data_IF_929985782552
#
_entry.id   IF_929985782552
#
_cell.length_a   1.000
_cell.length_b   1.000
_cell.length_c   1.000
_cell.angle_alpha   90.00
_cell.angle_beta   90.00
_cell.angle_gamma   90.00
#
_symmetry.space_group_name_H-M   'P 1'
#
loop_
_entity.id
_entity.type
_entity.pdbx_description
1 polymer ?
#
# COMPACT_ATOMS: atom_id res chain seq x y z
N UNK A 1 -1.99 44.47 10.38
CA UNK A 1 -0.36 44.76 10.98
C UNK A 1 0.03 42.85 11.69
N UNK A 2 1.10 42.35 11.46
CA UNK A 2 1.49 40.89 11.52
C UNK A 2 2.23 41.19 12.95
N UNK A 3 1.62 40.00 14.11
CA UNK A 3 2.08 40.27 15.60
C UNK A 3 2.67 38.69 15.24
N UNK A 4 4.00 39.20 15.80
CA UNK A 4 4.67 38.22 16.16
C UNK A 4 3.91 37.47 17.36
N UNK A 5 4.80 36.28 17.51
CA UNK A 5 4.54 35.20 18.33
C UNK A 5 5.19 35.57 19.61
N UNK A 6 5.05 34.91 20.88
CA UNK A 6 5.41 34.62 22.18
C UNK A 6 6.87 34.03 22.17
N UNK A 7 8.08 34.71 22.91
CA UNK A 7 8.80 33.80 22.54
C UNK A 7 9.41 32.33 22.58
N UNK A 8 8.68 31.84 23.93
CA UNK A 8 8.66 30.57 24.27
C UNK A 8 7.48 29.58 23.48
N UNK A 9 7.23 29.82 22.49
CA UNK A 9 6.64 29.02 20.88
C UNK A 9 7.50 28.46 20.82
N UNK A 10 6.71 26.69 20.79
CA UNK A 10 7.63 25.66 19.68
C UNK A 10 7.85 25.90 18.73
N UNK A 11 7.19 26.34 17.56
CA UNK A 11 7.35 26.88 16.22
C UNK A 11 8.30 28.14 16.11
N UNK A 12 8.39 28.99 17.22
CA UNK A 12 9.49 29.90 16.76
C UNK A 12 10.86 30.05 15.35
N UNK A 13 11.18 28.72 16.10
CA UNK A 13 12.54 28.61 14.71
C UNK A 13 11.59 28.19 13.32
N UNK A 14 10.62 28.51 13.29
CA UNK A 14 9.87 28.85 11.93
C UNK A 14 9.56 30.15 11.39
N UNK A 15 10.58 31.07 12.23
CA UNK A 15 10.25 32.41 11.75
C UNK A 15 8.70 32.34 11.80
N UNK A 16 7.71 31.96 12.65
CA UNK A 16 6.25 32.45 12.46
C UNK A 16 5.72 33.60 12.41
N UNK A 17 4.48 34.03 11.64
CA UNK A 17 4.17 34.80 11.54
C UNK A 17 2.56 35.16 11.92
N UNK A 18 1.49 36.03 12.73
CA UNK A 18 0.36 36.12 12.35
C UNK A 18 -0.13 37.16 11.70
N UNK A 19 -1.39 36.42 10.45
CA UNK A 19 -2.03 37.74 9.64
C UNK A 19 -3.25 37.71 10.32
N UNK A 20 -3.96 38.70 9.69
CA UNK A 20 -5.54 39.75 10.39
C UNK A 20 -6.33 38.13 10.60
N UNK A 21 -6.53 37.32 9.93
CA UNK A 21 -7.67 35.83 10.34
C UNK A 21 -7.18 35.71 11.67
N UNK A 22 -6.20 35.79 12.19
CA UNK A 22 -5.40 34.88 13.52
C UNK A 22 -5.09 33.55 12.87
N UNK A 23 -3.91 33.52 11.71
CA UNK A 23 -3.53 32.76 11.09
C UNK A 23 -2.22 32.51 11.34
N UNK A 24 -1.44 31.32 12.03
CA UNK A 24 0.04 31.17 11.75
C UNK A 24 0.42 30.53 10.79
N UNK A 25 1.11 31.52 10.15
CA UNK A 25 1.84 31.45 9.06
C UNK A 25 3.72 31.65 9.22
N UNK A 26 3.87 30.41 8.44
CA UNK A 26 5.39 30.24 7.60
C UNK A 26 6.07 31.37 7.04
N UNK A 27 7.08 32.07 7.21
CA UNK A 27 7.58 32.89 6.50
C UNK A 27 8.93 32.02 5.29
N UNK A 28 8.78 31.37 4.00
CA UNK A 28 9.45 30.68 3.00
C UNK A 28 10.46 31.91 3.01
N UNK A 29 11.66 31.37 2.12
CA UNK A 29 12.11 32.02 1.55
C UNK A 29 12.54 32.46 0.22
N UNK A 30 11.27 31.51 -0.07
CA UNK A 30 11.06 32.29 -1.74
C UNK A 30 9.97 33.38 -2.30
N UNK A 31 9.94 34.54 -1.19
CA UNK A 31 9.17 35.96 -1.12
C UNK A 31 9.16 36.18 -2.47
N UNK A 32 10.47 36.32 -2.99
CA UNK A 32 10.53 37.20 -4.67
C UNK A 32 10.00 36.11 -5.52
N UNK A 33 9.63 34.93 -5.22
CA UNK A 33 9.49 34.28 -6.78
C UNK A 33 7.80 34.36 -7.41
N UNK A 34 7.66 33.75 -8.51
CA UNK A 34 6.49 33.69 -9.07
C UNK A 34 5.39 32.89 -8.71
N UNK A 35 5.91 32.39 -7.28
CA UNK A 35 4.85 31.34 -6.94
C UNK A 35 3.48 32.48 -6.01
N UNK A 36 2.63 31.32 -5.72
CA UNK A 36 1.11 31.76 -5.34
C UNK A 36 1.39 32.54 -3.78
N UNK A 37 0.87 33.26 -3.31
CA UNK A 37 1.12 34.04 -1.95
C UNK A 37 0.95 32.73 -0.88
N UNK A 38 -0.08 31.90 -0.69
CA UNK A 38 -0.12 30.60 -0.11
C UNK A 38 0.82 29.74 0.17
N UNK A 39 1.91 29.27 -1.79
CA UNK A 39 3.06 28.50 -1.60
C UNK A 39 3.98 29.16 -1.28
N UNK A 40 3.89 30.87 -0.71
CA UNK A 40 5.31 31.45 -0.22
C UNK A 40 5.29 31.19 1.34
N UNK A 41 4.15 31.33 1.64
CA UNK A 41 3.66 31.96 3.12
C UNK A 41 2.42 30.57 3.57
N UNK A 42 2.70 29.25 3.49
CA UNK A 42 1.93 28.06 4.24
C UNK A 42 1.57 28.03 5.36
N UNK A 43 0.05 27.62 5.60
CA UNK A 43 -0.16 28.14 6.94
C UNK A 43 0.32 26.93 7.58
N UNK A 44 0.49 26.86 9.30
CA UNK A 44 0.72 26.30 10.00
C UNK A 44 -0.32 25.13 10.18
N UNK A 45 -0.08 23.72 10.37
CA UNK A 45 -1.23 22.87 10.70
C UNK A 45 -0.77 22.04 12.12
N UNK A 46 -1.67 22.31 13.15
CA UNK A 46 -0.92 21.43 14.36
C UNK A 46 -0.91 19.90 14.11
N UNK A 47 0.57 19.46 14.93
CA UNK A 47 0.35 18.18 14.61
C UNK A 47 -1.14 17.37 15.76
N UNK A 48 -1.27 16.18 15.19
CA UNK A 48 -2.31 15.70 15.95
C UNK A 48 -4.02 15.99 16.20
N UNK A 49 -4.32 17.02 15.73
CA UNK A 49 -5.58 17.77 15.12
C UNK A 49 -6.64 17.27 14.21
N UNK A 50 -7.65 17.17 14.93
CA UNK A 50 -8.84 16.81 13.57
C UNK A 50 -8.65 17.24 12.35
N UNK A 51 -8.63 18.44 12.14
CA UNK A 51 -8.59 19.53 11.15
C UNK A 51 -7.34 19.14 10.41
N UNK A 52 -5.93 19.35 10.81
CA UNK A 52 -5.03 18.38 10.28
C UNK A 52 -5.33 16.75 9.61
N UNK A 53 -5.95 16.01 10.50
CA UNK A 53 -6.26 14.69 10.01
C UNK A 53 -7.44 14.89 8.43
N UNK A 54 -8.15 15.75 8.59
CA UNK A 54 -9.41 15.71 7.89
C UNK A 54 -8.67 16.38 6.27
N UNK A 55 -7.89 17.58 6.63
CA UNK A 55 -6.55 18.03 5.71
C UNK A 55 -6.06 16.62 4.46
N UNK A 56 -5.52 15.91 5.55
CA UNK A 56 -4.67 14.77 4.45
C UNK A 56 -5.61 13.62 4.38
N UNK A 57 -6.58 13.74 5.01
CA UNK A 57 -7.66 12.71 4.32
C UNK A 57 -8.41 13.24 3.07
N UNK A 58 -8.78 14.30 2.74
CA UNK A 58 -9.35 14.87 1.32
C UNK A 58 -8.82 15.08 0.55
N UNK A 59 -7.07 15.65 1.06
CA UNK A 59 -5.67 15.04 0.16
C UNK A 59 -5.32 13.66 -0.62
N UNK A 60 -5.46 12.54 0.03
CA UNK A 60 -5.38 11.24 -0.20
C UNK A 60 -6.55 10.99 -0.69
N UNK A 61 -7.89 10.88 -0.26
CA UNK A 61 -8.94 10.59 -1.13
C UNK A 61 -8.50 11.73 -3.04
N UNK A 62 -8.72 12.84 -3.00
CA UNK A 62 -8.17 13.72 -4.40
C UNK A 62 -7.72 13.13 -4.74
N UNK A 63 -5.94 12.76 -4.42
CA UNK A 63 -5.19 11.97 -5.20
C UNK A 63 -4.62 10.76 -5.47
N UNK A 64 -6.37 10.68 -5.38
CA UNK A 64 -6.43 9.08 -5.62
C UNK A 64 -5.79 7.69 -5.23
N UNK A 65 -5.84 7.70 -3.63
CA UNK A 65 -4.48 7.31 -2.89
C UNK A 65 -3.53 7.01 -2.85
N UNK A 66 -3.01 8.20 -3.54
CA UNK A 66 -1.20 8.63 -3.54
C UNK A 66 -0.32 7.81 -2.21
N UNK A 67 0.39 7.81 -2.69
CA UNK A 67 1.30 7.65 -1.66
C UNK A 67 1.78 9.08 -0.40
N UNK A 68 2.31 8.57 0.51
CA UNK A 68 2.50 9.30 1.94
C UNK A 68 3.52 10.29 1.06
N UNK A 69 4.56 9.68 0.11
CA UNK A 69 5.51 11.50 -0.12
C UNK A 69 4.65 12.06 -1.30
N UNK A 70 3.75 11.64 -2.47
CA UNK A 70 3.31 12.48 -2.68
C UNK A 70 1.96 13.32 -2.08
N UNK A 71 1.24 12.62 -0.94
CA UNK A 71 0.51 13.14 -0.28
C UNK A 71 1.28 14.44 0.91
N UNK A 72 2.01 14.27 0.94
CA UNK A 72 2.93 15.62 1.80
C UNK A 72 3.29 16.37 0.71
N UNK A 73 3.88 16.47 -0.30
CA UNK A 73 3.63 17.18 -1.11
C UNK A 73 2.74 18.03 -1.56
N UNK A 74 1.88 17.76 -1.56
CA UNK A 74 0.84 18.51 -2.39
C UNK A 74 0.32 19.31 -0.98
N UNK A 75 0.02 18.86 0.14
CA UNK A 75 -0.10 19.30 1.40
C UNK A 75 0.57 20.34 1.64
N UNK A 76 1.97 20.60 1.18
CA UNK A 76 2.48 21.31 1.51
C UNK A 76 3.04 22.37 0.72
N UNK A 77 2.23 22.37 -0.48
CA UNK A 77 1.69 23.49 -1.35
C UNK A 77 0.92 24.84 -0.82
N UNK A 78 0.16 24.38 0.36
CA UNK A 78 -0.50 25.29 0.93
C UNK A 78 -0.52 25.65 2.02
N UNK A 79 -0.03 24.32 2.89
CA UNK A 79 -0.15 24.30 4.37
C UNK A 79 1.47 23.72 4.47
N UNK A 80 1.86 24.45 6.43
CA UNK A 80 3.16 23.78 6.82
C UNK A 80 2.43 22.69 8.29
N UNK A 81 2.48 21.90 7.52
CA UNK A 81 2.21 20.75 8.68
C UNK A 81 3.28 19.90 9.38
N UNK A 82 2.91 20.69 11.10
CA UNK A 82 3.57 19.83 11.99
C UNK A 82 3.84 18.25 11.82
N UNK A 83 5.20 18.36 11.84
CA UNK A 83 5.30 16.30 11.82
C UNK A 83 4.52 15.90 10.60
N UNK A 84 4.35 16.76 9.61
CA UNK A 84 3.50 16.05 8.34
C UNK A 84 3.90 14.46 7.55
N UNK A 85 5.10 14.43 8.03
CA UNK A 85 5.33 12.85 7.50
C UNK A 85 4.82 11.82 8.08
N UNK A 86 4.63 11.94 9.55
CA UNK A 86 4.01 11.08 10.04
C UNK A 86 2.78 11.22 10.16
N UNK A 87 1.94 11.96 9.63
CA UNK A 87 0.57 12.25 9.37
C UNK A 87 -0.05 11.73 8.20
N UNK A 88 1.15 12.03 7.43
CA UNK A 88 0.87 11.39 5.57
C UNK A 88 1.24 9.74 5.71
N UNK A 89 1.95 9.21 6.77
CA UNK A 89 2.24 7.58 6.83
C UNK A 89 0.83 7.33 7.53
N UNK A 90 0.63 8.07 8.54
CA UNK A 90 -0.55 7.47 9.45
C UNK A 90 -1.92 7.35 8.41
N UNK A 91 -2.27 8.57 7.11
CA UNK A 91 -3.26 8.48 6.53
C UNK A 91 -3.31 7.26 5.71
N UNK A 92 -2.15 7.16 5.00
CA UNK A 92 -1.90 5.91 4.42
C UNK A 92 -1.98 4.56 4.84
N UNK A 93 -1.12 4.41 6.02
CA UNK A 93 -1.51 2.92 6.61
C UNK A 93 -2.76 2.67 7.09
N UNK A 94 -3.98 3.92 7.66
CA UNK A 94 -5.18 3.71 7.88
C UNK A 94 -6.27 3.47 6.99
N UNK A 95 -5.70 3.84 5.37
CA UNK A 95 -6.78 3.81 4.57
C UNK A 95 -7.00 2.62 4.19
N UNK A 96 -8.42 2.01 4.57
CA UNK A 96 -8.76 0.70 3.96
C UNK A 96 -8.32 -0.03 2.52
N UNK A 97 -9.03 1.11 1.61
CA UNK A 97 -8.81 0.67 0.14
C UNK A 97 -7.13 0.49 -0.15
N UNK A 98 -6.17 1.34 0.52
CA UNK A 98 -4.72 1.45 0.65
C UNK A 98 -4.14 0.32 0.80
N UNK A 99 -4.76 -0.32 2.29
CA UNK A 99 -4.46 -1.57 2.82
C UNK A 99 -5.25 -3.17 2.25
N UNK A 100 -6.16 -2.62 1.65
CA UNK A 100 -6.30 -3.31 0.49
C UNK A 100 -5.67 -3.66 -0.86
N UNK A 101 -5.59 -2.88 -1.04
CA UNK A 101 -4.51 -3.17 -2.12
C UNK A 101 -3.18 -3.46 -2.12
N UNK A 102 -2.58 -2.84 -1.28
CA UNK A 102 -1.21 -3.60 -0.64
C UNK A 102 -1.40 -5.16 -0.19
N UNK A 103 -1.20 -5.99 -1.18
CA UNK A 103 -1.01 -7.15 -1.00
C UNK A 103 0.46 -7.37 -0.46
N UNK A 104 0.33 -8.28 1.24
CA UNK A 104 1.29 -8.59 1.68
C UNK A 104 1.63 -9.77 1.27
N UNK A 105 2.41 -10.37 0.89
CA UNK A 105 2.86 -11.85 0.42
C UNK A 105 3.81 -12.17 1.50
N UNK A 106 3.12 -12.90 2.47
CA UNK A 106 4.17 -13.19 3.26
C UNK A 106 4.26 -14.35 3.06
N UNK A 107 5.52 -14.69 3.17
CA UNK A 107 6.26 -16.21 2.74
C UNK A 107 6.06 -17.00 3.72
N UNK A 108 5.20 -18.08 3.17
CA UNK A 108 4.96 -19.27 4.43
C UNK A 108 5.96 -19.61 4.77
N UNK A 109 6.19 -20.38 6.01
CA UNK A 109 7.42 -21.23 6.31
C UNK A 109 7.02 -22.44 5.60
N UNK A 110 7.93 -23.13 4.72
CA UNK A 110 7.92 -24.17 4.21
C UNK A 110 7.91 -25.29 5.20
N UNK A 111 6.85 -26.22 5.14
CA UNK A 111 7.16 -27.29 5.82
C UNK A 111 8.44 -28.03 5.66
N UNK A 112 8.02 -28.88 6.38
CA UNK A 112 9.25 -30.32 6.26
C UNK A 112 8.61 -31.18 5.46
N UNK A 113 9.92 -31.64 4.43
CA UNK A 113 8.85 -32.49 3.10
C UNK A 113 8.75 -34.21 3.77
N UNK A 114 7.29 -34.66 3.30
CA UNK A 114 7.21 -35.60 3.67
C UNK A 114 8.52 -36.84 3.33
N UNK A 115 8.88 -37.82 4.09
CA UNK A 115 9.94 -38.81 4.28
C UNK A 115 9.57 -39.73 2.66
N UNK A 116 8.25 -40.39 1.82
CA UNK A 116 8.22 -40.07 1.29
C UNK A 116 8.74 -39.98 0.04
N UNK A 117 8.71 -38.25 0.13
CA UNK A 117 9.32 -37.48 -0.91
C UNK A 117 11.05 -37.37 -0.95
N UNK A 118 11.73 -37.83 0.30
CA UNK A 118 12.86 -37.73 0.13
C UNK A 118 13.82 -38.65 0.23
N UNK A 119 12.80 -40.45 0.94
CA UNK A 119 13.53 -41.68 0.87
C UNK A 119 13.70 -42.45 -0.81
N UNK A 120 14.43 -42.67 -1.08
CA UNK A 120 14.41 -43.75 -2.37
C UNK A 120 13.32 -45.21 -2.37
N UNK A 121 12.21 -44.93 -3.48
CA UNK A 121 11.88 -46.29 -3.23
C UNK A 121 11.36 -46.75 -4.18
N UNK A 122 10.87 -47.95 -4.92
CA UNK A 122 10.30 -48.31 -6.31
C UNK A 122 9.47 -47.37 -6.70
N UNK A 123 9.01 -47.60 -8.01
CA UNK A 123 8.27 -46.53 -8.71
C UNK A 123 6.77 -47.04 -8.48
N UNK A 124 5.91 -45.95 -8.16
CA UNK A 124 4.58 -46.20 -8.26
C UNK A 124 4.40 -46.70 -6.57
N UNK A 125 5.37 -46.64 -5.50
CA UNK A 125 5.42 -47.20 -3.94
C UNK A 125 4.16 -46.09 -3.50
N UNK A 126 4.42 -44.69 -3.86
CA UNK A 126 3.29 -43.98 -3.42
C UNK A 126 3.09 -42.53 -4.27
N UNK A 127 2.09 -42.05 -4.38
CA UNK A 127 1.71 -41.70 -5.96
C UNK A 127 0.83 -40.10 -5.09
N UNK A 128 0.69 -39.23 -5.58
CA UNK A 128 -0.42 -38.13 -5.41
C UNK A 128 -0.67 -38.46 -6.60
N UNK A 129 -2.29 -38.33 -6.65
CA UNK A 129 -3.70 -38.21 -7.29
C UNK A 129 -4.08 -36.74 -7.21
N UNK A 130 -4.17 -36.53 -8.64
CA UNK A 130 -5.16 -35.14 -8.93
C UNK A 130 -6.06 -35.42 -9.48
N UNK A 131 -6.90 -34.74 -10.36
CA UNK A 131 -7.80 -34.77 -11.52
C UNK A 131 -7.77 -33.52 -12.43
N UNK A 132 -7.57 -33.69 -13.77
CA UNK A 132 -7.87 -32.68 -14.68
C UNK A 132 -9.26 -32.38 -15.05
N UNK A 133 -9.88 -31.59 -14.91
CA UNK A 133 -11.56 -31.52 -14.91
C UNK A 133 -11.70 -31.39 -16.25
N UNK A 134 -12.78 -30.80 -16.45
CA UNK A 134 -13.33 -31.32 -17.38
C UNK A 134 -13.08 -31.21 -19.15
N UNK A 135 -12.40 -32.41 -19.79
CA UNK A 135 -12.25 -32.04 -21.56
C UNK A 135 -13.21 -32.88 -21.73
N UNK A 136 -13.34 -32.24 -23.31
CA UNK A 136 -14.29 -33.15 -24.14
C UNK A 136 -13.20 -34.12 -24.87
N UNK A 137 -13.75 -35.75 -25.07
CA UNK A 137 -12.99 -36.47 -25.37
C UNK A 137 -13.48 -36.94 -26.91
N UNK A 138 -13.12 -36.36 -27.84
CA UNK A 138 -13.72 -37.26 -29.16
C UNK A 138 -12.89 -38.26 -29.63
N UNK A 139 -14.25 -39.66 -29.17
CA UNK A 139 -14.18 -40.75 -29.30
C UNK A 139 -14.43 -40.97 -31.17
N UNK A 140 -13.27 -41.53 -31.72
CA UNK A 140 -13.41 -41.81 -33.19
C UNK A 140 -14.77 -42.14 -33.63
N UNK A 141 -15.73 -41.21 -34.17
CA UNK A 141 -16.89 -41.62 -34.59
C UNK A 141 -18.13 -41.64 -33.51
N UNK A 142 -18.18 -41.05 -32.48
CA UNK A 142 -18.89 -40.75 -31.46
C UNK A 142 -19.31 -39.17 -31.07
N UNK A 143 -19.87 -38.67 -30.57
CA UNK A 143 -20.67 -37.25 -29.90
C UNK A 143 -19.45 -37.19 -28.94
N UNK A 144 -19.10 -36.02 -28.94
CA UNK A 144 -17.96 -35.41 -27.40
C UNK A 144 -18.07 -36.14 -26.29
N UNK A 145 -17.50 -36.76 -25.45
CA UNK A 145 -17.95 -37.03 -23.87
C UNK A 145 -17.04 -36.21 -23.00
N UNK A 146 -17.78 -35.74 -22.21
CA UNK A 146 -17.48 -34.94 -20.72
C UNK A 146 -16.43 -35.80 -19.71
N UNK A 147 -15.14 -36.03 -19.90
CA UNK A 147 -13.87 -36.97 -19.37
C UNK A 147 -13.68 -36.17 -18.52
N UNK A 148 -12.61 -36.70 -17.35
CA UNK A 148 -12.35 -36.63 -16.30
C UNK A 148 -11.10 -37.19 -16.52
N UNK A 149 -9.77 -36.86 -16.50
CA UNK A 149 -8.69 -37.79 -16.67
C UNK A 149 -7.81 -37.82 -14.77
N UNK A 150 -7.82 -38.74 -14.43
CA UNK A 150 -7.09 -39.18 -13.28
C UNK A 150 -5.85 -39.00 -13.24
N UNK A 151 -4.91 -38.55 -12.72
CA UNK A 151 -3.23 -37.52 -12.62
C UNK A 151 -2.45 -38.57 -11.49
N UNK A 152 -2.03 -39.72 -12.05
CA UNK A 152 -1.12 -40.46 -10.76
C UNK A 152 0.27 -39.82 -11.08
N UNK A 153 0.91 -39.37 -9.75
CA UNK A 153 2.21 -38.67 -9.87
C UNK A 153 3.22 -39.73 -8.98
N UNK A 154 4.35 -40.45 -9.60
CA UNK A 154 4.69 -40.98 -8.53
C UNK A 154 5.84 -40.08 -7.67
N UNK A 155 5.61 -40.22 -6.33
CA UNK A 155 6.39 -39.28 -5.35
C UNK A 155 7.69 -39.79 -5.46
N UNK A 156 8.17 -40.83 -6.14
CA UNK A 156 9.80 -41.25 -5.80
C UNK A 156 10.53 -41.00 -6.99
N UNK A 157 9.58 -41.16 -8.64
CA UNK A 157 10.32 -40.47 -9.42
C UNK A 157 9.85 -39.47 -10.45
N UNK A 158 8.92 -39.32 -10.09
CA UNK A 158 8.10 -37.77 -10.72
C UNK A 158 7.85 -38.54 -12.10
N UNK A 159 7.59 -39.95 -12.39
CA UNK A 159 6.45 -40.63 -13.31
C UNK A 159 5.25 -40.25 -13.16
N UNK A 160 4.63 -40.25 -14.27
CA UNK A 160 2.78 -39.46 -14.55
C UNK A 160 2.46 -40.81 -15.31
N UNK A 161 1.31 -41.19 -14.93
CA UNK A 161 0.39 -42.42 -15.28
C UNK A 161 -1.04 -41.77 -15.66
N UNK A 162 -1.73 -41.67 -16.35
CA UNK A 162 -2.73 -41.10 -16.83
C UNK A 162 -3.75 -42.37 -16.95
N UNK A 163 -4.84 -42.08 -16.39
CA UNK A 163 -6.44 -42.81 -16.14
C UNK A 163 -7.41 -42.29 -16.85
#
# INVERSE_FOLDING_TARGET
>A
MSKELKNNSKIRRLSPFIITDNLIIVRGILRHSTLSNEQKHPIVLPFGHKVTQLIFTYFHEILLHGGPQLLLSEVRLRFWPLKGRLTARSTTSRCVTCVRAKSKFENPIMATLPSTRVRPARPFVSTGVDFVGPGTLDVRSVTSIKTWIAVFVCLATRAIHLE
#
